data_IF_055459308861
#
_entry.id   IF_055459308861
#
_cell.length_a   1.000
_cell.length_b   1.000
_cell.length_c   1.000
_cell.angle_alpha   90.00
_cell.angle_beta   90.00
_cell.angle_gamma   90.00
#
_symmetry.space_group_name_H-M   'P 1'
#
loop_
_entity.id
_entity.type
_entity.pdbx_description
1 polymer ?
#
# COMPACT_ATOMS: atom_id res chain seq x y z
N UNK A 1 6.31 -5.93 -3.38
CA UNK A 1 7.85 -6.40 -2.81
C UNK A 1 7.81 -4.97 -1.98
N UNK A 2 7.30 -4.81 -0.91
CA UNK A 2 7.68 -4.33 0.53
C UNK A 2 7.68 -5.69 1.56
N UNK A 3 6.47 -6.32 1.11
CA UNK A 3 5.94 -7.56 1.75
C UNK A 3 6.37 -8.76 1.20
N UNK A 4 7.04 -9.14 -0.03
CA UNK A 4 7.18 -10.58 -0.27
C UNK A 4 9.05 -10.38 -0.99
N UNK A 5 9.37 -10.59 0.14
CA UNK A 5 10.70 -11.04 0.57
C UNK A 5 11.60 -12.23 1.16
N UNK A 6 10.56 -12.95 0.53
CA UNK A 6 11.33 -14.61 0.91
C UNK A 6 11.04 -15.66 0.44
N UNK A 7 11.82 -15.98 -0.54
CA UNK A 7 11.82 -17.21 -1.35
C UNK A 7 13.17 -17.27 -1.84
N UNK A 8 14.64 -17.42 -1.17
CA UNK A 8 15.61 -18.38 -1.75
C UNK A 8 16.06 -19.12 -0.94
N UNK A 9 15.71 -20.84 -0.82
CA UNK A 9 16.35 -21.40 0.35
C UNK A 9 17.51 -22.23 0.48
N UNK A 10 17.68 -23.05 1.49
CA UNK A 10 18.77 -24.35 1.44
C UNK A 10 19.27 -24.80 3.04
N UNK A 11 18.17 -25.72 2.93
CA UNK A 11 18.42 -26.44 4.70
C UNK A 11 19.52 -26.66 5.51
N UNK A 12 18.43 -27.13 6.20
CA UNK A 12 18.74 -27.79 8.02
C UNK A 12 18.44 -28.02 8.78
N UNK A 13 17.80 -29.08 8.60
CA UNK A 13 16.69 -29.96 9.44
C UNK A 13 17.89 -30.42 10.90
N UNK A 14 17.28 -30.21 12.11
CA UNK A 14 17.19 -31.10 13.19
C UNK A 14 16.35 -31.17 13.84
N UNK A 15 15.87 -32.35 14.69
CA UNK A 15 14.40 -32.61 15.53
C UNK A 15 14.89 -32.92 16.49
N UNK A 16 14.21 -33.45 17.40
CA UNK A 16 13.57 -33.63 18.66
C UNK A 16 13.23 -33.10 20.01
N UNK A 17 12.65 -32.90 21.08
CA UNK A 17 11.62 -34.33 21.33
C UNK A 17 10.35 -33.80 22.53
N UNK A 18 8.96 -33.77 21.48
CA UNK A 18 7.48 -34.57 22.70
C UNK A 18 7.42 -33.73 23.82
N UNK A 19 5.99 -33.25 23.46
CA UNK A 19 4.78 -33.67 24.48
C UNK A 19 3.57 -33.83 23.72
N UNK A 20 2.81 -34.55 23.34
CA UNK A 20 1.38 -34.58 22.78
C UNK A 20 0.84 -34.26 23.85
N UNK A 21 0.04 -33.34 24.13
CA UNK A 21 -1.52 -33.29 24.34
C UNK A 21 -2.28 -32.68 23.38
N UNK A 22 -3.64 -33.28 23.29
CA UNK A 22 -4.62 -33.53 22.20
C UNK A 22 -5.54 -32.29 22.95
N UNK A 23 -5.27 -31.01 22.42
CA UNK A 23 -5.73 -30.12 22.65
C UNK A 23 -6.51 -30.24 21.26
N UNK A 24 -7.62 -29.74 20.84
CA UNK A 24 -9.01 -29.48 20.22
C UNK A 24 -7.87 -28.44 19.11
N UNK A 25 -7.42 -28.62 17.95
CA UNK A 25 -7.21 -27.55 16.91
C UNK A 25 -8.20 -27.58 16.42
N UNK A 26 -9.16 -26.35 16.30
CA UNK A 26 -9.72 -25.66 15.50
C UNK A 26 -8.75 -24.69 14.70
N UNK A 27 -7.95 -25.35 13.66
CA UNK A 27 -7.31 -24.88 12.81
C UNK A 27 -7.91 -24.09 12.15
N UNK A 28 -8.28 -22.79 12.22
CA UNK A 28 -8.37 -21.70 11.38
C UNK A 28 -7.28 -21.85 10.10
N UNK A 29 -7.62 -22.20 9.23
CA UNK A 29 -6.40 -22.64 8.07
C UNK A 29 -6.20 -20.51 7.93
N UNK A 30 -4.92 -20.37 7.77
CA UNK A 30 -5.04 -18.93 7.52
C UNK A 30 -4.47 -19.62 6.13
N UNK A 31 -5.29 -18.77 4.89
CA UNK A 31 -5.25 -19.01 3.76
C UNK A 31 -4.34 -18.07 3.51
N UNK A 32 -3.01 -18.33 3.24
CA UNK A 32 -1.88 -17.37 2.78
C UNK A 32 -1.89 -17.29 1.60
N UNK A 33 -2.76 -16.26 0.98
CA UNK A 33 -2.84 -16.22 -0.21
C UNK A 33 -1.27 -15.30 -0.86
N UNK A 34 -0.87 -15.98 -2.50
CA UNK A 34 0.19 -15.34 -2.69
C UNK A 34 -0.27 -14.31 -3.71
N UNK A 35 0.11 -13.27 -3.14
CA UNK A 35 0.03 -12.31 -4.47
C UNK A 35 1.41 -12.27 -5.39
N UNK A 36 1.04 -11.71 -6.63
CA UNK A 36 1.83 -11.61 -7.63
C UNK A 36 2.55 -10.29 -7.31
N UNK A 37 3.83 -9.97 -8.04
CA UNK A 37 5.03 -8.95 -7.84
C UNK A 37 4.89 -7.62 -8.87
N UNK A 38 4.30 -7.85 -10.40
CA UNK A 38 3.92 -7.26 -11.34
C UNK A 38 2.79 -7.37 -11.54
N UNK A 39 2.20 -6.36 -12.86
CA UNK A 39 1.15 -6.50 -13.78
C UNK A 39 0.27 -7.63 -14.12
N UNK A 40 -0.86 -7.73 -14.16
CA UNK A 40 -1.21 -9.39 -13.98
C UNK A 40 -1.50 -9.59 -15.51
N UNK A 41 -1.34 -10.53 -16.15
CA UNK A 41 -1.43 -10.76 -17.20
C UNK A 41 -2.47 -10.38 -18.20
N UNK A 42 -2.91 -10.03 -19.42
CA UNK A 42 -4.17 -9.56 -19.97
C UNK A 42 -4.08 -10.02 -21.40
N UNK A 43 -5.77 -10.85 -21.56
CA UNK A 43 -5.90 -11.25 -23.07
C UNK A 43 -7.39 -9.71 -23.09
N UNK A 44 -6.89 -8.85 -24.78
CA UNK A 44 -7.63 -7.92 -25.30
C UNK A 44 -7.62 -7.33 -24.31
N UNK A 45 -6.69 -6.61 -23.31
CA UNK A 45 -7.02 -5.47 -22.57
C UNK A 45 -7.45 -5.70 -20.72
N UNK A 46 -8.67 -7.18 -20.66
CA UNK A 46 -8.73 -7.18 -19.54
C UNK A 46 -8.18 -8.59 -18.68
N UNK A 47 -7.71 -8.23 -17.34
CA UNK A 47 -7.00 -9.40 -16.69
C UNK A 47 -7.60 -10.75 -16.87
N UNK A 48 -6.78 -11.84 -17.20
CA UNK A 48 -6.91 -13.63 -17.40
C UNK A 48 -7.20 -14.24 -16.36
N UNK A 49 -8.46 -14.82 -16.41
CA UNK A 49 -8.58 -15.67 -15.10
C UNK A 49 -8.35 -16.73 -15.65
N UNK A 50 -7.27 -17.99 -15.33
CA UNK A 50 -6.55 -18.73 -15.68
C UNK A 50 -7.42 -19.78 -14.81
N UNK A 51 -7.77 -20.17 -14.07
CA UNK A 51 -8.65 -20.97 -13.06
C UNK A 51 -9.54 -20.33 -12.07
N UNK A 52 -10.63 -20.96 -11.54
CA UNK A 52 -11.77 -20.77 -10.72
C UNK A 52 -10.93 -21.50 -9.23
N UNK A 53 -10.25 -20.70 -8.69
CA UNK A 53 -9.66 -21.64 -7.55
C UNK A 53 -8.48 -20.47 -6.33
N UNK A 54 -7.38 -21.16 -5.86
CA UNK A 54 -6.94 -20.06 -5.17
C UNK A 54 -5.99 -19.03 -5.89
N UNK A 55 -5.53 -19.70 -7.08
CA UNK A 55 -4.41 -19.15 -7.66
C UNK A 55 -5.18 -18.46 -8.86
N UNK A 56 -6.29 -17.73 -9.33
CA UNK A 56 -6.95 -17.62 -10.05
C UNK A 56 -5.93 -16.49 -11.57
N UNK A 57 -5.30 -15.86 -11.06
CA UNK A 57 -3.75 -15.27 -12.04
C UNK A 57 -2.76 -15.26 -12.24
N UNK A 58 -1.89 -14.65 -13.40
CA UNK A 58 -0.55 -14.97 -13.21
C UNK A 58 0.15 -13.35 -13.73
N UNK A 59 0.76 -12.99 -13.26
CA UNK A 59 1.42 -11.92 -13.75
C UNK A 59 2.47 -11.93 -14.80
N UNK A 60 3.34 -10.82 -15.03
CA UNK A 60 4.08 -10.37 -16.75
C UNK A 60 4.81 -11.47 -16.11
N UNK A 61 5.51 -11.82 -14.97
CA UNK A 61 6.82 -12.69 -15.08
C UNK A 61 6.28 -14.17 -15.01
N UNK A 62 5.02 -14.60 -14.98
CA UNK A 62 4.22 -15.63 -14.59
C UNK A 62 3.87 -16.31 -13.60
N UNK A 63 4.34 -15.73 -12.34
CA UNK A 63 4.13 -16.60 -11.05
C UNK A 63 2.10 -15.92 -11.43
N UNK A 64 1.87 -17.16 -10.05
CA UNK A 64 0.21 -17.71 -9.97
C UNK A 64 -0.13 -17.08 -8.86
N UNK A 65 -0.90 -16.27 -8.68
CA UNK A 65 -1.65 -16.24 -7.04
C UNK A 65 -2.93 -15.40 -7.61
N UNK A 66 -3.72 -14.75 -6.49
CA UNK A 66 -4.63 -14.27 -5.99
C UNK A 66 -4.92 -12.59 -6.07
N UNK A 67 -3.61 -12.04 -6.70
CA UNK A 67 -3.50 -10.60 -6.65
C UNK A 67 -2.67 -10.56 -7.77
N UNK A 68 -2.44 -9.34 -8.50
CA UNK A 68 -1.64 -8.37 -8.90
C UNK A 68 -1.55 -7.09 -8.67
N UNK A 69 -0.74 -6.15 -9.06
CA UNK A 69 -0.44 -5.30 -8.73
C UNK A 69 -0.81 -4.47 -10.44
N UNK A 70 -1.70 -3.20 -10.18
CA UNK A 70 -1.85 -2.49 -11.61
C UNK A 70 -1.78 -1.09 -11.08
N UNK A 71 -2.36 -0.53 -12.06
CA UNK A 71 -2.49 1.22 -12.02
C UNK A 71 -4.04 1.66 -11.46
N UNK A 72 -4.02 2.22 -10.25
CA UNK A 72 -5.20 2.36 -9.87
C UNK A 72 -5.57 3.81 -10.83
N UNK A 73 -6.72 4.00 -11.07
CA UNK A 73 -7.66 5.02 -11.75
C UNK A 73 -7.27 6.58 -10.96
N UNK A 74 -7.58 6.41 -9.30
CA UNK A 74 -6.83 7.72 -8.37
C UNK A 74 -7.38 6.72 -7.57
N UNK A 75 -5.57 7.52 -6.73
CA UNK A 75 -4.79 7.44 -5.43
C UNK A 75 -5.87 8.58 -4.68
N UNK A 76 -5.34 8.38 -3.46
CA UNK A 76 -6.20 9.71 -2.46
C UNK A 76 -5.24 9.35 -1.32
N UNK A 77 -4.48 10.39 -0.84
CA UNK A 77 -3.59 10.56 0.11
C UNK A 77 -4.18 11.81 0.68
N UNK A 78 -3.55 12.00 2.42
CA UNK A 78 -3.60 12.86 3.16
C UNK A 78 -2.71 13.02 3.85
N UNK A 79 -2.07 14.66 3.70
CA UNK A 79 -0.79 14.93 3.71
C UNK A 79 -0.56 16.00 4.56
N UNK A 80 -0.11 15.58 6.26
CA UNK A 80 0.05 16.53 7.32
C UNK A 80 1.55 17.77 7.17
N UNK A 81 2.80 16.63 6.86
CA UNK A 81 3.98 16.95 6.35
C UNK A 81 4.20 16.68 5.00
N UNK A 82 4.85 17.98 4.42
CA UNK A 82 6.04 17.28 3.13
C UNK A 82 6.96 18.56 2.71
N UNK A 83 8.40 17.90 2.71
CA UNK A 83 9.41 18.45 2.56
C UNK A 83 10.80 17.97 2.88
N UNK A 84 11.89 18.63 2.64
CA UNK A 84 13.26 18.21 2.79
C UNK A 84 13.94 18.77 4.01
N UNK A 85 14.36 17.61 4.14
CA UNK A 85 15.78 17.76 5.34
C UNK A 85 16.93 17.28 5.36
N UNK A 86 17.75 18.09 6.21
CA UNK A 86 19.19 18.08 6.39
C UNK A 86 20.01 17.01 7.34
N UNK A 87 18.67 15.96 8.26
CA UNK A 87 19.20 15.03 8.65
C UNK A 87 17.93 14.12 8.44
N UNK A 88 18.28 12.44 8.64
CA UNK A 88 17.29 11.53 8.43
C UNK A 88 16.19 11.69 9.33
N UNK A 89 14.84 11.89 9.08
CA UNK A 89 13.94 11.98 10.05
C UNK A 89 12.91 10.45 10.59
N UNK A 90 13.74 9.51 9.88
CA UNK A 90 13.85 7.80 10.15
C UNK A 90 14.93 7.48 11.44
N UNK A 91 14.30 7.97 11.88
CA UNK A 91 15.07 7.98 13.71
C UNK A 91 14.55 7.38 14.79
N UNK A 92 15.38 7.18 16.15
CA UNK A 92 14.64 7.17 17.28
C UNK A 92 13.17 7.87 17.99
N UNK A 93 13.53 9.73 17.21
CA UNK A 93 12.62 10.07 17.96
C UNK A 93 11.30 10.64 16.97
N UNK A 94 11.86 10.17 15.76
CA UNK A 94 10.96 11.11 14.69
C UNK A 94 11.34 12.76 14.10
N UNK A 95 12.09 12.98 14.69
CA UNK A 95 12.36 14.59 15.00
C UNK A 95 12.47 15.57 13.50
N UNK A 96 11.61 16.10 13.50
CA UNK A 96 11.44 17.23 11.81
C UNK A 96 12.27 18.30 12.00
N UNK A 97 12.66 18.72 13.62
CA UNK A 97 13.77 20.03 13.26
C UNK A 97 14.51 20.22 12.17
N UNK A 98 15.43 18.99 11.47
CA UNK A 98 15.96 19.35 10.27
C UNK A 98 15.30 20.12 9.45
N UNK A 99 13.59 19.61 8.96
CA UNK A 99 12.96 19.53 7.99
C UNK A 99 12.51 21.18 7.70
N UNK A 100 12.57 21.59 6.52
CA UNK A 100 11.78 22.85 5.81
C UNK A 100 10.88 22.22 5.16
N UNK A 101 9.56 22.73 4.67
CA UNK A 101 8.20 22.34 4.51
C UNK A 101 7.62 22.96 3.05
N UNK A 102 7.11 22.19 2.42
CA UNK A 102 5.87 22.67 1.51
C UNK A 102 4.70 22.50 2.10
N UNK A 103 4.34 21.30 2.85
CA UNK A 103 3.10 21.15 3.38
C UNK A 103 3.52 20.99 5.03
N UNK A 104 2.56 21.93 5.88
CA UNK A 104 3.03 21.57 7.12
C UNK A 104 1.50 22.17 7.89
N UNK A 105 1.00 20.97 8.01
CA UNK A 105 -0.82 21.51 8.13
C UNK A 105 -1.06 19.94 9.12
N UNK A 106 -1.54 20.36 10.17
CA UNK A 106 -2.21 19.50 11.18
C UNK A 106 -3.90 18.67 11.03
N UNK A 107 -4.56 19.69 9.93
CA UNK A 107 -5.23 19.06 9.67
C UNK A 107 -5.36 18.01 8.25
N UNK A 108 -4.18 18.07 8.30
CA UNK A 108 -3.90 17.28 6.34
C UNK A 108 -4.44 17.91 5.18
N UNK A 109 -3.69 18.10 4.30
CA UNK A 109 -4.35 18.13 3.22
C UNK A 109 -4.31 17.31 2.01
N UNK A 110 -5.91 16.88 1.56
CA UNK A 110 -5.62 15.79 1.25
C UNK A 110 -5.80 15.94 -0.30
N UNK A 111 -4.75 15.13 -1.25
CA UNK A 111 -4.48 15.30 -2.46
C UNK A 111 -4.98 13.66 -3.54
N UNK A 112 -5.10 14.19 -4.63
CA UNK A 112 -5.58 13.32 -5.45
C UNK A 112 -4.73 13.11 -6.45
N UNK A 113 -4.23 11.68 -6.83
CA UNK A 113 -3.10 11.53 -7.73
C UNK A 113 -3.85 10.86 -8.60
N UNK A 114 -3.70 11.21 -10.03
CA UNK A 114 -4.50 10.49 -10.96
C UNK A 114 -3.18 10.14 -12.44
N UNK A 115 -3.17 9.26 -13.18
CA UNK A 115 -2.56 8.79 -14.72
C UNK A 115 -3.71 8.98 -15.64
N UNK A 116 -2.70 10.02 -16.85
CA UNK A 116 -2.21 10.99 -16.92
C UNK A 116 -2.09 12.37 -16.43
N UNK A 117 -3.11 12.62 -15.96
CA UNK A 117 -3.55 13.90 -14.93
C UNK A 117 -2.30 14.06 -13.84
N UNK A 118 -2.25 16.07 -14.11
CA UNK A 118 -1.16 16.47 -13.38
C UNK A 118 -2.20 17.39 -12.57
N UNK A 119 -1.81 16.99 -11.27
CA UNK A 119 -3.07 17.90 -10.05
C UNK A 119 -1.34 18.71 -9.33
N UNK A 120 -1.67 19.78 -9.19
CA UNK A 120 -0.94 20.65 -8.17
C UNK A 120 -1.16 20.16 -6.78
N UNK A 121 0.14 20.20 -5.81
CA UNK A 121 -0.24 19.88 -4.54
C UNK A 121 -0.33 21.09 -3.77
N UNK A 122 -1.95 21.45 -3.11
CA UNK A 122 -1.84 22.92 -2.46
C UNK A 122 -0.55 22.86 -2.03
N UNK A 123 0.16 23.91 -1.23
CA UNK A 123 1.22 24.45 -0.40
C UNK A 123 0.66 25.56 0.68
N UNK A 124 1.37 25.25 2.09
CA UNK A 124 0.98 26.76 2.70
C UNK A 124 2.26 26.99 3.41
N UNK A 125 3.29 26.66 2.95
CA UNK A 125 4.90 27.11 3.38
C UNK A 125 5.77 27.06 2.63
N UNK A 126 6.63 27.83 2.68
CA UNK A 126 8.04 27.88 1.86
C UNK A 126 9.48 27.21 2.30
N UNK A 127 9.77 27.01 1.80
CA UNK A 127 11.17 25.91 1.63
C UNK A 127 12.09 27.18 2.06
N UNK A 128 13.37 26.47 3.21
CA UNK A 128 14.13 27.59 3.26
C UNK A 128 15.01 27.52 2.64
N UNK A 129 16.13 28.62 1.90
CA UNK A 129 17.34 28.21 1.53
C UNK A 129 18.45 27.35 1.96
N UNK A 130 18.92 26.27 1.52
CA UNK A 130 20.12 25.07 2.17
C UNK A 130 20.38 24.12 0.68
N UNK A 131 20.84 23.04 1.44
CA UNK A 131 21.28 21.84 0.99
C UNK A 131 20.09 20.92 1.97
N UNK A 132 19.72 19.73 0.86
CA UNK A 132 18.86 18.90 1.45
C UNK A 132 19.19 17.42 1.08
N UNK A 133 19.48 16.07 2.02
CA UNK A 133 19.87 15.19 1.42
C UNK A 133 18.85 14.02 1.65
N UNK A 134 17.73 14.30 2.65
CA UNK A 134 16.29 13.78 2.56
C UNK A 134 15.14 14.61 2.58
N UNK A 135 13.72 13.82 1.63
CA UNK A 135 13.04 14.16 1.55
C UNK A 135 12.03 13.53 2.76
N UNK A 136 10.91 14.13 3.07
CA UNK A 136 9.99 13.57 4.52
C UNK A 136 8.69 13.37 3.65
N UNK A 137 7.88 12.81 4.48
CA UNK A 137 6.87 13.14 3.66
C UNK A 137 5.98 12.22 5.10
N UNK A 138 4.47 13.30 5.47
CA UNK A 138 3.63 12.48 6.97
C UNK A 138 2.60 12.25 6.44
N UNK A 139 2.17 11.23 6.14
CA UNK A 139 0.56 10.98 5.61
C UNK A 139 -0.38 10.41 6.53
N UNK A 140 -1.68 10.34 6.71
CA UNK A 140 -2.72 9.83 6.85
C UNK A 140 -2.25 8.51 6.67
N UNK A 141 -2.37 7.40 7.68
CA UNK A 141 -1.97 6.04 7.47
C UNK A 141 -3.34 5.24 6.84
N UNK A 142 -4.46 6.14 6.32
CA UNK A 142 -5.54 5.50 5.68
C UNK A 142 -5.09 6.28 4.01
N UNK A 143 -5.03 4.96 3.59
CA UNK A 143 -4.91 5.40 1.89
C UNK A 143 -6.08 5.27 0.80
N UNK A 144 -6.61 5.69 -0.03
CA UNK A 144 -7.93 5.79 -0.95
C UNK A 144 -7.47 5.18 -1.92
N UNK A 145 -7.88 4.31 -2.39
CA UNK A 145 -8.00 3.59 -4.16
C UNK A 145 -9.56 3.71 -4.81
N UNK A 146 -9.38 4.84 -5.52
CA UNK A 146 -10.52 4.07 -6.37
C UNK A 146 -9.97 3.66 -7.89
N UNK A 147 -11.08 2.82 -8.52
CA UNK A 147 -10.63 1.61 -9.60
C UNK A 147 -11.44 1.14 -10.04
N UNK A 148 -11.29 0.69 -11.23
CA UNK A 148 -11.83 -0.24 -12.19
C UNK A 148 -11.26 -1.24 -12.97
N UNK A 149 -11.69 -2.41 -13.04
CA UNK A 149 -10.83 -3.08 -13.36
C UNK A 149 -11.85 -4.19 -14.54
N UNK A 150 -11.25 -4.71 -15.60
CA UNK A 150 -12.19 -6.12 -16.18
C UNK A 150 -11.39 -6.95 -16.09
N UNK A 151 -12.15 -8.15 -16.25
CA UNK A 151 -11.59 -9.09 -16.20
C UNK A 151 -12.10 -10.31 -17.92
N UNK A 152 -11.79 -11.04 -17.94
CA UNK A 152 -12.02 -12.12 -19.24
C UNK A 152 -13.07 -12.97 -18.92
N UNK A 153 -13.07 -13.24 -17.51
CA UNK A 153 -13.98 -14.15 -17.13
C UNK A 153 -14.97 -13.31 -16.08
N UNK A 154 -16.64 -13.46 -15.82
CA UNK A 154 -16.99 -13.06 -14.94
C UNK A 154 -17.38 -13.38 -13.41
N UNK A 155 -16.85 -12.85 -12.77
CA UNK A 155 -16.18 -12.63 -11.27
C UNK A 155 -17.66 -11.88 -10.12
N UNK A 156 -17.56 -12.46 -9.14
CA UNK A 156 -18.48 -11.75 -8.11
C UNK A 156 -17.80 -10.88 -7.79
N UNK A 157 -18.90 -9.89 -7.25
CA UNK A 157 -18.17 -8.93 -6.11
C UNK A 157 -19.64 -8.69 -4.99
N UNK A 158 -19.52 -7.44 -3.95
CA UNK A 158 -20.89 -7.32 -3.19
C UNK A 158 -21.92 -8.16 -3.39
N UNK A 159 -22.55 -7.64 -4.25
CA UNK A 159 -23.80 -7.76 -4.60
C UNK A 159 -23.97 -8.01 -6.32
N UNK A 160 -23.09 -7.98 -7.15
CA UNK A 160 -23.70 -8.69 -8.05
C UNK A 160 -22.17 -9.54 -8.72
N UNK A 161 -22.18 -10.25 -10.41
CA UNK A 161 -21.14 -10.69 -11.05
C UNK A 161 -21.56 -10.10 -12.07
N UNK A 162 -20.39 -9.94 -12.84
CA UNK A 162 -19.96 -9.44 -13.89
C UNK A 162 -18.57 -9.88 -15.01
N UNK A 163 -18.12 -9.05 -15.94
CA UNK A 163 -16.27 -9.58 -16.00
C UNK A 163 -15.96 -7.60 -15.90
N UNK A 164 -16.49 -6.47 -15.79
CA UNK A 164 -16.31 -5.38 -15.12
C UNK A 164 -16.61 -5.43 -13.36
N UNK A 165 -15.37 -5.20 -12.83
CA UNK A 165 -15.54 -4.58 -11.34
C UNK A 165 -14.97 -3.37 -10.57
N UNK A 166 -15.43 -2.67 -9.51
CA UNK A 166 -14.97 -1.72 -9.81
C UNK A 166 -14.68 -1.53 -6.88
N UNK A 167 -14.07 -0.66 -6.84
CA UNK A 167 -13.99 -0.20 -5.88
C UNK A 167 -15.59 0.71 -5.34
N UNK A 168 -16.09 -0.36 -4.10
CA UNK A 168 -17.20 0.79 -3.69
C UNK A 168 -16.69 1.19 -2.10
N UNK A 169 -17.40 1.57 -1.85
CA UNK A 169 -17.28 2.85 -0.01
C UNK A 169 -17.07 2.20 0.99
N UNK A 170 -15.51 1.11 1.09
CA UNK A 170 -15.69 0.78 1.73
C UNK A 170 -14.21 1.38 2.68
N UNK A 171 -13.59 0.73 3.94
CA UNK A 171 -12.76 0.38 4.62
C UNK A 171 -12.21 -0.52 5.31
N UNK A 172 -10.83 -0.78 4.61
CA UNK A 172 -10.21 -2.24 5.05
C UNK A 172 -9.02 -1.70 5.99
N UNK A 173 -8.03 -2.93 6.48
CA UNK A 173 -7.08 -2.99 7.37
C UNK A 173 -6.16 -3.62 6.09
N UNK A 174 -5.03 -3.21 6.50
CA UNK A 174 -3.61 -4.38 5.18
C UNK A 174 -3.63 -5.56 6.35
N UNK A 175 -3.12 -4.80 7.73
CA UNK A 175 -3.02 -6.99 8.41
C UNK A 175 -4.24 -7.09 8.92
N UNK A 176 -5.38 -6.87 8.69
CA UNK A 176 -6.80 -7.44 9.62
C UNK A 176 -7.09 -6.95 10.89
N UNK A 177 -6.13 -6.37 11.69
CA UNK A 177 -5.71 -6.51 13.02
C UNK A 177 -6.58 -5.16 13.75
N UNK A 178 -6.85 -3.86 13.03
CA UNK A 178 -7.65 -2.72 13.18
C UNK A 178 -9.41 -2.86 13.60
N UNK A 179 -9.50 -2.36 14.86
CA UNK A 179 -10.95 -2.64 15.60
C UNK A 179 -12.00 -1.60 14.28
N UNK A 180 -13.13 -2.18 13.94
CA UNK A 180 -14.55 -1.11 13.27
C UNK A 180 -13.93 -1.63 12.04
N UNK A 181 -12.59 -1.94 10.94
CA UNK A 181 -12.82 -2.29 9.46
C UNK A 181 -13.52 -3.38 8.83
N UNK A 182 -13.48 -3.22 7.89
CA UNK A 182 -14.11 -4.25 7.42
C UNK A 182 -12.69 -5.58 6.83
N UNK A 183 -12.64 -6.54 7.41
CA UNK A 183 -11.94 -7.70 6.97
C UNK A 183 -12.36 -7.91 5.34
N UNK A 184 -11.72 -7.80 4.48
CA UNK A 184 -12.31 -8.01 3.19
C UNK A 184 -11.88 -9.48 2.98
N UNK A 185 -13.48 -10.27 2.29
CA UNK A 185 -13.53 -12.03 2.00
C UNK A 185 -14.50 -11.97 0.62
N UNK A 186 -14.88 -13.31 0.68
CA UNK A 186 -15.87 -13.68 -0.50
C UNK A 186 -17.38 -13.08 0.29
N UNK A 187 -17.18 -13.35 1.69
CA UNK A 187 -18.86 -12.98 2.41
C UNK A 187 -18.74 -11.14 2.50
N UNK A 188 -17.88 -10.38 2.48
CA UNK A 188 -17.55 -9.30 2.39
C UNK A 188 -16.50 -8.53 1.79
N UNK A 189 -16.75 -8.28 0.55
CA UNK A 189 -16.31 -8.10 -0.88
C UNK A 189 -15.91 -6.49 -0.56
N UNK A 190 -15.26 -5.57 -0.91
CA UNK A 190 -14.76 -3.78 -1.05
C UNK A 190 -14.53 -3.75 -2.09
N UNK A 191 -14.92 -4.81 -3.04
CA UNK A 191 -15.15 -4.42 -4.85
C UNK A 191 -16.73 -4.80 -5.38
N UNK A 192 -17.22 -4.18 -6.19
CA UNK A 192 -18.67 -4.83 -6.74
C UNK A 192 -18.59 -5.53 -8.22
N UNK A 193 -18.79 -6.21 -8.93
CA UNK A 193 -18.96 -6.28 -10.10
C UNK A 193 -20.49 -6.59 -11.03
N UNK A 194 -20.30 -5.97 -12.10
CA UNK A 194 -21.29 -6.17 -13.39
C UNK A 194 -21.39 -5.41 -14.37
N UNK A 195 -22.50 -4.67 -15.15
CA UNK A 195 -22.41 -4.45 -16.76
C UNK A 195 -21.90 -2.82 -16.37
N UNK A 196 -22.13 -1.43 -14.87
CA UNK A 196 -21.92 -0.17 -15.09
C UNK A 196 -21.34 0.10 -14.24
N UNK A 197 -19.81 0.47 -14.13
CA UNK A 197 -18.80 0.56 -13.10
C UNK A 197 -19.51 1.98 -12.32
N UNK A 198 -19.55 2.19 -11.18
CA UNK A 198 -19.56 2.58 -10.67
C UNK A 198 -18.86 2.86 -9.29
N UNK A 199 -17.38 3.10 -9.65
CA UNK A 199 -16.62 3.17 -8.96
C UNK A 199 -16.53 4.45 -7.57
N UNK A 200 -16.23 4.21 -6.23
CA UNK A 200 -16.39 5.08 -5.38
C UNK A 200 -14.84 4.95 -4.87
N UNK A 201 -14.24 5.87 -4.06
CA UNK A 201 -13.35 5.39 -2.72
C UNK A 201 -13.49 4.53 -1.90
N UNK A 202 -12.69 3.13 -1.85
CA UNK A 202 -12.64 1.97 -1.08
C UNK A 202 -10.83 2.73 -0.56
N UNK A 203 -10.79 2.43 0.78
CA UNK A 203 -9.84 2.68 1.51
C UNK A 203 -9.05 1.52 2.41
N UNK A 204 -7.86 1.91 2.38
CA UNK A 204 -6.64 0.80 3.19
C UNK A 204 -5.98 1.48 4.10
N UNK A 205 -6.33 0.95 5.53
CA UNK A 205 -5.66 1.61 6.86
C UNK A 205 -4.42 0.60 7.27
N UNK A 206 -3.21 1.25 7.19
CA UNK A 206 -1.63 0.41 7.31
C UNK A 206 -1.81 0.78 9.11
N UNK A 207 -2.11 -0.40 9.57
CA UNK A 207 -2.71 -1.23 10.54
C UNK A 207 -1.36 -1.76 11.09
N UNK A 208 -0.15 -2.15 10.40
CA UNK A 208 1.25 -2.88 10.57
C UNK A 208 1.61 -2.22 9.33
N UNK A 209 3.37 -2.70 9.38
CA UNK A 209 4.40 -2.72 8.32
C UNK A 209 4.44 -4.28 8.03
N UNK A 210 3.47 -4.77 8.38
CA UNK A 210 3.90 -6.51 8.03
C UNK A 210 2.62 -7.37 8.25
N UNK A 211 2.13 -8.37 8.02
CA UNK A 211 1.03 -9.32 7.59
C UNK A 211 0.27 -9.44 9.14
N UNK A 212 1.00 -8.94 10.28
CA UNK A 212 0.14 -9.04 11.58
C UNK A 212 0.34 -9.77 12.18
N UNK A 213 -0.37 -10.50 13.02
CA UNK A 213 -0.49 -11.42 14.04
C UNK A 213 0.34 -11.12 16.09
N UNK A 214 0.20 -11.85 16.15
CA UNK A 214 0.62 -11.89 17.76
C UNK A 214 1.50 -10.87 17.87
N UNK A 215 2.69 -10.18 16.99
CA UNK A 215 3.56 -9.49 17.27
C UNK A 215 3.95 -8.53 15.75
N UNK A 216 2.51 -6.80 16.38
CA UNK A 216 2.46 -6.13 15.37
C UNK A 216 4.06 -5.58 14.68
N UNK A 217 3.76 -5.26 13.60
CA UNK A 217 5.60 -4.72 13.14
C UNK A 217 4.90 -2.67 12.56
N UNK A 218 5.50 -2.06 13.04
CA UNK A 218 5.11 -0.86 12.77
C UNK A 218 6.36 0.15 12.30
N UNK A 219 7.53 -0.83 12.07
CA UNK A 219 8.95 -0.15 11.13
C UNK A 219 8.93 -1.13 9.90
N UNK A 220 9.24 -0.48 8.69
CA UNK A 220 9.47 -2.13 7.67
C UNK A 220 10.58 -2.43 7.90
N UNK A 221 10.32 -4.01 8.06
CA UNK A 221 11.94 -5.13 8.43
C UNK A 221 12.72 -4.66 7.82
N UNK A 222 13.08 -4.28 6.41
CA UNK A 222 14.36 -3.94 5.66
C UNK A 222 14.96 -2.29 6.58
N UNK A 223 15.94 -2.72 7.48
CA UNK A 223 16.81 -1.23 7.86
C UNK A 223 17.54 -0.75 6.49
N UNK A 224 18.08 -1.66 4.97
CA UNK A 224 18.80 -1.29 4.74
C UNK A 224 17.66 -0.03 3.43
N UNK A 225 16.24 -0.64 3.55
CA UNK A 225 15.34 0.52 2.79
C UNK A 225 15.20 -0.09 1.46
N UNK A 226 14.08 0.58 0.91
CA UNK A 226 13.65 0.41 -0.75
C UNK A 226 14.23 1.46 -1.31
N UNK A 227 15.27 0.87 -2.22
CA UNK A 227 16.06 1.21 -3.52
C UNK A 227 14.92 2.05 -4.47
N UNK A 228 14.90 3.36 -4.77
CA UNK A 228 13.90 4.01 -5.80
C UNK A 228 14.57 4.76 -6.55
N UNK A 229 14.38 4.87 -7.71
CA UNK A 229 15.18 6.18 -8.61
C UNK A 229 15.78 7.47 -7.94
N UNK A 230 14.81 7.99 -6.89
CA UNK A 230 14.63 8.91 -6.24
C UNK A 230 15.90 8.58 -4.85
N UNK A 231 16.36 7.63 -4.76
CA UNK A 231 17.48 7.59 -3.32
C UNK A 231 16.35 6.09 -2.63
N UNK A 232 16.77 5.94 -1.01
CA UNK A 232 16.56 4.84 -0.33
C UNK A 232 15.30 5.16 0.47
N UNK A 233 13.93 4.76 0.30
CA UNK A 233 12.76 5.00 1.01
C UNK A 233 12.36 3.92 2.53
N UNK A 234 12.45 4.54 3.04
CA UNK A 234 12.41 4.21 4.83
C UNK A 234 10.76 4.07 5.19
N UNK A 235 9.62 3.70 5.67
CA UNK A 235 8.63 3.77 6.07
C UNK A 235 8.32 3.22 7.70
N UNK A 236 7.67 3.92 8.63
CA UNK A 236 7.13 3.76 9.87
C UNK A 236 5.81 4.29 10.17
N UNK A 237 4.82 3.39 11.04
CA UNK A 237 3.46 3.87 11.96
C UNK A 237 3.94 4.28 12.52
N UNK A 238 3.02 6.13 12.76
CA UNK A 238 3.10 6.95 13.83
C UNK A 238 1.87 7.11 14.05
N UNK A 239 1.62 7.21 15.55
CA UNK A 239 0.61 7.84 16.52
C UNK A 239 0.44 9.37 15.89
N UNK A 240 -0.85 10.07 16.39
CA UNK A 240 -1.16 11.38 15.86
C UNK A 240 0.24 12.69 16.36
N UNK A 241 0.53 12.12 17.76
CA UNK A 241 1.98 12.90 17.78
C UNK A 241 3.45 12.60 17.06
N UNK A 242 3.45 12.09 16.25
CA UNK A 242 4.31 11.80 15.56
C UNK A 242 5.90 10.93 16.33
N UNK A 243 5.12 9.98 17.36
CA UNK A 243 5.93 9.05 18.11
C UNK A 243 5.36 7.80 17.28
N UNK A 244 6.42 6.90 17.35
CA UNK A 244 5.81 5.65 16.99
C UNK A 244 5.01 4.60 17.15
N UNK A 245 4.07 4.31 16.61
CA UNK A 245 3.02 3.22 17.03
C UNK A 245 3.45 2.14 17.41
N UNK A 246 2.34 1.64 18.57
CA UNK A 246 2.60 0.68 19.39
C UNK A 246 1.65 -0.38 19.65
N UNK A 247 0.37 0.01 18.88
CA UNK A 247 -0.78 -1.11 18.78
C UNK A 247 -1.23 -0.86 17.27
N UNK A 248 -2.46 -2.34 16.79
CA UNK A 248 -2.77 -1.06 15.64
C UNK A 248 -3.57 -0.40 15.79
N UNK A 249 -4.52 0.29 17.01
CA UNK A 249 -5.82 1.09 16.57
C UNK A 249 -4.65 2.50 16.45
N UNK A 250 -3.28 2.59 17.61
CA UNK A 250 -2.98 4.00 17.67
C UNK A 250 -2.03 4.44 16.19
N UNK A 251 -1.63 3.61 15.29
CA UNK A 251 -1.32 3.62 14.09
C UNK A 251 -2.07 5.01 13.70
N UNK A 252 -2.09 6.07 13.65
CA UNK A 252 -2.63 7.12 12.66
C UNK A 252 -2.17 7.92 11.56
N UNK A 253 -0.61 7.66 11.29
CA UNK A 253 0.27 8.33 10.68
C UNK A 253 1.53 7.30 10.06
N UNK A 254 1.59 7.47 8.94
CA UNK A 254 2.72 7.06 8.75
C UNK A 254 4.02 8.11 8.17
N UNK A 255 4.93 7.59 8.38
CA UNK A 255 6.23 8.62 8.11
C UNK A 255 6.89 7.48 6.91
N UNK A 256 6.97 8.64 5.87
CA UNK A 256 7.93 7.75 4.55
C UNK A 256 9.20 8.82 4.73
N UNK A 257 10.39 8.39 4.65
CA UNK A 257 11.61 9.12 4.81
C UNK A 257 12.26 8.54 3.50
N UNK A 258 12.81 9.63 2.98
CA UNK A 258 14.12 9.29 1.84
C UNK A 258 15.34 9.96 1.85
N UNK A 259 16.23 9.32 1.79
CA UNK A 259 17.49 9.49 1.77
C UNK A 259 17.88 9.31 0.15
N UNK A 260 17.81 11.04 -0.37
CA UNK A 260 18.26 10.99 -1.49
C UNK A 260 19.53 10.70 -2.23
N UNK A 261 19.80 10.50 -3.51
CA UNK A 261 20.56 9.74 -4.16
C UNK A 261 21.18 11.49 -4.66
N UNK A 262 21.17 12.28 -4.66
CA UNK A 262 21.20 13.41 -4.85
C UNK A 262 21.07 14.71 -3.88
N UNK A 263 21.44 15.61 -3.18
CA UNK A 263 21.19 16.58 -2.22
C UNK A 263 20.38 17.83 -3.17
N UNK A 264 19.04 18.21 -2.52
CA UNK A 264 18.32 19.27 -3.25
C UNK A 264 18.40 20.39 -2.25
N UNK A 265 19.33 21.53 -3.66
CA UNK A 265 19.68 22.84 -3.44
C UNK A 265 18.22 23.94 -3.56
N UNK A 266 18.10 24.39 -2.34
CA UNK A 266 17.17 25.62 -2.52
C UNK A 266 17.65 26.64 -2.15
N UNK A 267 17.99 28.05 -3.44
CA UNK A 267 18.34 28.96 -3.38
C UNK A 267 17.24 29.84 -3.98
N UNK A 268 17.95 31.25 -3.95
CA UNK A 268 16.89 32.45 -4.04
C UNK A 268 16.93 32.14 -5.83
N UNK A 269 16.95 31.37 -6.61
CA UNK A 269 16.88 31.08 -8.03
C UNK A 269 16.06 30.15 -8.21
N UNK A 270 15.06 29.62 -6.59
CA UNK A 270 14.31 28.30 -7.10
C UNK A 270 13.09 28.94 -6.96
N UNK A 271 12.60 28.43 -8.43
CA UNK A 271 11.20 29.18 -9.40
C UNK A 271 10.16 28.16 -8.37
N UNK A 272 9.88 26.25 -8.64
CA UNK A 272 9.34 26.09 -8.05
C UNK A 272 9.75 24.51 -7.92
N UNK A 273 8.61 23.57 -7.62
CA UNK A 273 8.72 22.39 -6.95
C UNK A 273 7.92 21.50 -8.18
N UNK A 274 8.38 20.39 -7.95
CA UNK A 274 7.43 19.05 -9.43
C UNK A 274 7.15 17.80 -8.19
N UNK A 275 6.52 17.59 -7.94
CA UNK A 275 6.06 16.21 -7.06
C UNK A 275 6.19 15.55 -8.18
N UNK A 276 6.44 14.36 -8.57
CA UNK A 276 6.56 13.17 -9.22
C UNK A 276 6.44 11.85 -8.51
N UNK A 277 4.43 11.08 -9.03
CA UNK A 277 4.18 10.07 -8.10
C UNK A 277 4.46 9.06 -9.02
N UNK A 278 5.35 7.38 -9.22
CA UNK A 278 5.32 6.53 -10.00
C UNK A 278 3.68 5.66 -9.27
N UNK A 279 2.95 5.37 -10.51
CA UNK A 279 1.72 5.10 -9.76
C UNK A 279 1.69 3.51 -10.65
N UNK A 280 2.22 3.25 -11.25
CA UNK A 280 2.88 1.51 -11.64
C UNK A 280 2.79 0.78 -10.70
N UNK A 281 2.10 -0.47 -10.77
CA UNK A 281 2.24 -1.41 -9.07
C UNK A 281 1.48 -0.83 -8.27
N UNK A 282 0.74 0.29 -8.31
CA UNK A 282 0.76 0.92 -6.73
C UNK A 282 -1.04 0.50 -6.37
N UNK A 283 -1.12 -0.01 -6.85
CA UNK A 283 -2.61 -0.71 -6.52
C UNK A 283 -2.70 -2.68 -5.98
N UNK A 284 -2.91 -3.15 -5.84
CA UNK A 284 -3.10 -4.73 -5.58
C UNK A 284 -4.41 -5.19 -5.49
N UNK A 285 -4.81 -5.86 -7.33
CA UNK A 285 -5.75 -5.98 -7.39
C UNK A 285 -6.41 -7.50 -6.39
N UNK A 286 -7.10 -7.79 -5.45
CA UNK A 286 -7.01 -8.96 -4.71
C UNK A 286 -8.58 -9.44 -5.05
N UNK A 287 -8.24 -11.16 -5.06
CA UNK A 287 -9.53 -11.84 -5.50
C UNK A 287 -9.82 -12.86 -4.56
N UNK A 288 -10.24 -13.41 -4.53
CA UNK A 288 -10.64 -14.94 -3.43
C UNK A 288 -11.64 -15.61 -4.29
N UNK A 289 -11.19 -17.07 -3.44
CA UNK A 289 -12.23 -18.23 -4.13
C UNK A 289 -12.89 -18.50 -2.68
N UNK A 290 -14.24 -18.59 -2.73
CA UNK A 290 -15.10 -19.38 -2.67
C UNK A 290 -15.31 -20.82 -2.40
N UNK A 291 -14.42 -21.37 -1.67
CA UNK A 291 -15.02 -23.33 -2.34
C UNK A 291 -15.96 -23.81 -1.88
N UNK A 292 -16.71 -23.05 -0.50
CA UNK A 292 -18.22 -23.43 -0.40
C UNK A 292 -19.30 -23.53 -1.90
N UNK A 293 -19.15 -22.15 -2.40
CA UNK A 293 -19.88 -21.54 -3.53
C UNK A 293 -19.35 -21.80 -4.93
N UNK A 294 -18.13 -22.59 -5.15
CA UNK A 294 -17.56 -22.35 -6.46
C UNK A 294 -17.05 -21.08 -7.23
N UNK A 295 -17.20 -20.19 -6.53
CA UNK A 295 -17.00 -18.83 -6.97
C UNK A 295 -15.47 -17.96 -6.86
N UNK A 296 -15.02 -17.03 -7.99
CA UNK A 296 -14.24 -16.13 -7.52
C UNK A 296 -14.95 -14.75 -7.41
N UNK A 297 -14.34 -14.01 -6.72
CA UNK A 297 -14.52 -12.72 -5.91
C UNK A 297 -13.49 -11.82 -5.82
N UNK A 298 -13.97 -10.49 -6.65
CA UNK A 298 -12.86 -9.36 -6.40
C UNK A 298 -13.20 -8.73 -4.90
N UNK A 299 -12.04 -8.67 -3.69
CA UNK A 299 -12.38 -8.34 -3.06
C UNK A 299 -12.00 -7.26 -2.36
N UNK A 300 -10.69 -7.02 -2.86
CA UNK A 300 -10.16 -5.73 -2.16
C UNK A 300 -9.06 -4.93 -3.51
N UNK A 301 -8.84 -3.98 -3.25
CA UNK A 301 -7.88 -2.61 -3.59
C UNK A 301 -7.23 -2.56 -2.66
N UNK A 302 -5.85 -3.27 -2.65
CA UNK A 302 -4.67 -3.16 -1.45
C UNK A 302 -4.12 -2.06 -2.03
N UNK A 303 -3.54 -0.94 -1.45
CA UNK A 303 -2.99 0.28 -1.59
C UNK A 303 -1.58 -0.38 -1.35
N UNK A 304 -0.61 0.03 -2.52
CA UNK A 304 0.36 -0.44 -2.49
C UNK A 304 1.40 1.17 -2.39
N UNK A 305 2.79 0.63 -2.26
CA UNK A 305 3.58 2.08 -2.03
C UNK A 305 3.72 2.49 -3.06
N UNK A 306 3.48 3.86 -3.22
CA UNK A 306 4.30 4.60 -4.47
C UNK A 306 5.19 5.20 -4.25
N UNK A 307 6.63 5.23 -5.47
CA UNK A 307 7.42 6.08 -5.22
C UNK A 307 7.09 7.41 -5.55
N UNK A 308 8.18 8.31 -4.66
CA UNK A 308 8.11 9.32 -5.15
C UNK A 308 9.61 10.11 -5.50
N UNK A 309 8.82 11.35 -6.07
CA UNK A 309 10.64 12.18 -6.72
C UNK A 309 9.85 13.34 -6.52
N UNK A 310 11.36 14.72 -6.08
CA UNK A 310 11.09 15.89 -6.33
C UNK A 310 11.62 16.93 -6.92
N UNK A 311 11.53 17.65 -8.09
CA UNK A 311 12.36 18.49 -8.49
C UNK A 311 12.00 19.46 -8.29
N UNK A 312 13.72 20.40 -7.54
CA UNK A 312 13.82 21.54 -7.54
C UNK A 312 13.34 22.54 -9.10
N UNK A 313 13.01 22.92 -9.50
CA UNK A 313 13.08 24.04 -10.77
C UNK A 313 13.59 25.64 -10.00
#
# INVERSE_FOLDING_TARGET
MIFDSYKRGGVAMKLKFTLVLAGLLVSTAIVVSAETETACERVDGAIKIYEIGDNPVKDTDGNAGDACKELPDNYKINIFRFGLCTASPYNATNSLDSCSFLVNSDAGISHEIAYPAKADVTTNSKMAIGSYDHMVLVLENKLGIKHTEEFDTAIYGATGSGKKCWTIASTTAFAGQRSGVIEASPATPAMDCGDTPVPAYSYEIFDSMGEGGESPVFKAEDDEGFEMQGGIMRAKLLKSDLTTATNFEDADRMLVAIQLKSAKAISESTTGFEIRFKMTDSVSVDLSYDEGADRLYAVKNGADPFQIDLIVK
#
